data_IF_736980934384
#
_entry.id   IF_736980934384
#
_cell.length_a   1.000
_cell.length_b   1.000
_cell.length_c   1.000
_cell.angle_alpha   90.00
_cell.angle_beta   90.00
_cell.angle_gamma   90.00
#
_symmetry.space_group_name_H-M   'P 1'
#
loop_
_entity.id
_entity.type
_entity.pdbx_description
1 polymer ?
#
# COMPACT_ATOMS: atom_id res chain seq x y z
N UNK A 1 -14.94 -6.34 -18.39
CA UNK A 1 -14.25 -6.23 -19.02
C UNK A 1 -12.93 -6.17 -18.51
N UNK A 2 -12.58 -7.67 -18.67
CA UNK A 2 -11.16 -8.42 -17.62
C UNK A 2 -9.58 -7.00 -18.19
N UNK A 3 -8.52 -6.38 -17.14
CA UNK A 3 -7.66 -5.52 -18.08
C UNK A 3 -6.73 -6.95 -18.75
N UNK A 4 -6.23 -5.92 -20.03
CA UNK A 4 -5.43 -7.15 -20.92
C UNK A 4 -4.25 -7.17 -19.98
N UNK A 5 -3.86 -8.86 -19.88
CA UNK A 5 -2.48 -9.46 -19.38
C UNK A 5 -3.20 -10.22 -18.47
N UNK A 6 -4.17 -10.80 -18.63
CA UNK A 6 -4.06 -12.37 -18.23
C UNK A 6 -3.44 -13.07 -18.55
N UNK A 7 -2.24 -13.49 -18.74
CA UNK A 7 -1.11 -14.53 -18.69
C UNK A 7 -1.21 -15.14 -17.75
N UNK A 8 -2.02 -16.32 -17.58
CA UNK A 8 -2.12 -17.29 -16.67
C UNK A 8 -1.04 -18.42 -16.40
N UNK A 9 -0.44 -17.96 -17.29
CA UNK A 9 0.80 -18.87 -17.91
C UNK A 9 2.14 -18.75 -17.45
N UNK A 10 2.28 -17.69 -16.71
CA UNK A 10 3.78 -17.34 -16.05
C UNK A 10 3.58 -17.69 -14.50
N UNK A 11 3.55 -18.89 -13.83
CA UNK A 11 3.46 -18.85 -12.32
C UNK A 11 4.73 -17.81 -12.28
N UNK A 12 3.71 -16.89 -11.12
CA UNK A 12 5.19 -15.86 -10.50
C UNK A 12 6.70 -16.56 -9.71
N UNK A 13 7.48 -16.74 -9.76
CA UNK A 13 8.32 -17.05 -9.07
C UNK A 13 8.01 -17.01 -7.46
N UNK A 14 6.98 -18.23 -6.71
CA UNK A 14 7.28 -18.04 -5.83
C UNK A 14 8.29 -17.87 -4.86
N UNK A 15 8.80 -17.00 -4.59
CA UNK A 15 9.90 -16.54 -3.23
C UNK A 15 9.34 -17.35 -2.22
N UNK A 16 8.82 -18.65 -2.14
CA UNK A 16 8.24 -19.75 -0.89
C UNK A 16 8.97 -18.84 -0.35
N UNK A 17 8.54 -18.38 1.28
CA UNK A 17 8.71 -18.12 2.84
C UNK A 17 10.07 -18.53 2.89
N UNK A 18 11.77 -18.40 2.44
CA UNK A 18 12.83 -19.07 2.60
C UNK A 18 13.40 -18.40 3.90
N UNK A 19 12.68 -17.27 4.33
CA UNK A 19 12.82 -17.17 5.68
C UNK A 19 14.44 -16.08 5.45
N UNK A 20 14.35 -15.88 4.23
CA UNK A 20 15.68 -14.83 4.07
C UNK A 20 15.03 -13.61 3.19
N UNK A 21 15.38 -12.56 3.05
CA UNK A 21 15.12 -11.18 2.33
C UNK A 21 15.62 -11.22 1.03
N UNK A 22 14.61 -11.02 -0.34
CA UNK A 22 15.13 -11.90 -1.43
C UNK A 22 15.10 -10.43 -2.26
N UNK A 23 16.48 -9.44 -2.89
CA UNK A 23 16.86 -8.53 -3.29
C UNK A 23 15.68 -8.66 -4.64
N UNK A 24 15.31 -7.17 -4.79
CA UNK A 24 14.21 -6.88 -5.99
C UNK A 24 14.32 -5.36 -6.64
N UNK A 25 15.50 -4.90 -5.72
CA UNK A 25 16.29 -4.01 -6.68
C UNK A 25 17.85 -3.29 -6.27
N UNK A 26 18.31 -2.23 -6.73
CA UNK A 26 19.71 -1.91 -6.27
C UNK A 26 19.54 -2.07 -4.71
N UNK A 27 18.69 -1.17 -4.17
CA UNK A 27 18.73 -0.83 -2.36
C UNK A 27 17.72 -1.38 -1.78
N UNK A 28 16.44 -2.52 -2.18
CA UNK A 28 15.43 -2.98 -1.87
C UNK A 28 15.62 -4.48 -1.96
N UNK A 29 15.26 -5.38 -0.64
CA UNK A 29 14.93 -6.87 -0.50
C UNK A 29 13.71 -6.93 -0.12
N UNK A 30 12.65 -7.95 -0.20
CA UNK A 30 11.94 -8.35 0.22
C UNK A 30 11.29 -9.80 1.12
N UNK A 31 10.91 -9.49 2.03
CA UNK A 31 10.36 -10.78 2.40
C UNK A 31 9.07 -10.78 2.71
N UNK A 32 8.10 -12.06 1.86
CA UNK A 32 6.99 -12.28 2.13
C UNK A 32 6.59 -12.41 3.50
N UNK A 33 5.42 -12.34 3.71
CA UNK A 33 4.91 -12.48 5.11
C UNK A 33 3.82 -13.77 4.94
N UNK A 34 4.01 -14.56 5.63
CA UNK A 34 2.72 -15.78 5.43
C UNK A 34 1.30 -15.67 5.91
N UNK A 35 1.09 -14.55 5.17
CA UNK A 35 -0.41 -13.83 5.47
C UNK A 35 -1.63 -14.55 3.67
N UNK A 36 -1.43 -15.09 3.00
CA UNK A 36 -2.13 -15.08 1.95
C UNK A 36 -3.49 -14.87 2.22
N UNK A 37 -3.98 -13.71 1.17
CA UNK A 37 -5.76 -14.54 1.31
C UNK A 37 -6.51 -12.72 0.06
N UNK A 38 -7.89 -12.94 -0.06
CA UNK A 38 -8.26 -11.99 -1.11
C UNK A 38 -7.58 -10.81 -0.63
N UNK A 39 -7.40 -10.18 0.24
CA UNK A 39 -7.10 -8.37 0.79
C UNK A 39 -5.52 -8.62 0.49
N UNK A 40 -4.93 -9.73 0.48
CA UNK A 40 -3.18 -9.28 0.72
C UNK A 40 -2.35 -10.40 -0.14
N UNK A 41 -3.04 -10.45 -1.05
CA UNK A 41 -2.90 -11.57 -2.49
C UNK A 41 -2.06 -13.08 -2.14
N UNK A 42 -0.64 -12.91 -2.30
CA UNK A 42 0.05 -13.77 -1.96
C UNK A 42 0.93 -13.38 -0.58
N UNK A 43 0.50 -12.52 0.22
CA UNK A 43 0.67 -12.09 1.21
C UNK A 43 1.30 -10.83 1.55
N UNK A 44 1.51 -10.12 2.56
CA UNK A 44 2.01 -8.79 2.81
C UNK A 44 3.68 -8.78 2.98
N UNK A 45 4.18 -7.60 1.72
CA UNK A 45 5.97 -7.62 1.16
C UNK A 45 6.50 -6.42 2.42
N UNK A 46 7.12 -7.29 3.47
CA UNK A 46 7.89 -6.62 4.41
C UNK A 46 9.40 -6.27 3.48
N UNK A 47 9.40 -4.89 3.68
CA UNK A 47 10.80 -4.40 2.78
C UNK A 47 12.13 -4.20 3.78
N UNK A 48 12.88 -4.57 2.98
CA UNK A 48 14.67 -4.26 3.37
C UNK A 48 15.47 -3.36 2.74
N UNK A 49 15.55 -2.05 3.11
CA UNK A 49 16.05 -1.24 2.44
C UNK A 49 17.83 -1.12 2.96
N UNK A 50 18.77 -0.55 1.96
CA UNK A 50 20.11 -0.47 3.04
C UNK A 50 21.19 0.21 1.10
N UNK A 51 21.62 1.04 1.21
CA UNK A 51 22.52 1.32 0.29
C UNK A 51 23.80 0.24 0.87
N UNK A 52 24.31 -0.32 -0.98
CA UNK A 52 25.38 -1.64 -0.67
C UNK A 52 27.04 -0.55 0.08
N UNK A 53 27.26 -1.87 1.18
CA UNK A 53 27.58 -1.88 2.19
C UNK A 53 27.29 -0.74 3.57
N UNK A 54 26.54 -0.73 4.39
CA UNK A 54 25.84 0.16 4.95
C UNK A 54 25.74 -1.09 6.04
N UNK A 55 26.06 -0.57 7.04
CA UNK A 55 25.96 -1.23 8.15
C UNK A 55 24.87 -1.43 9.21
N UNK A 56 23.97 -0.98 8.71
CA UNK A 56 22.24 -0.43 9.38
C UNK A 56 21.65 -0.60 7.80
N UNK A 57 19.85 -0.76 8.39
CA UNK A 57 19.01 -1.17 7.47
C UNK A 57 17.93 -0.62 7.90
N UNK A 58 16.86 0.02 7.04
CA UNK A 58 15.58 0.37 7.08
C UNK A 58 14.20 -0.81 6.92
N UNK A 59 13.81 -1.14 7.65
CA UNK A 59 12.20 -1.83 7.64
C UNK A 59 11.15 -1.11 7.19
N UNK A 60 10.38 -1.56 6.18
CA UNK A 60 9.18 -0.82 5.87
C UNK A 60 8.04 -1.67 5.79
N UNK A 61 7.23 -1.87 6.90
CA UNK A 61 5.80 -2.48 6.91
C UNK A 61 6.29 -4.05 7.56
N UNK A 62 7.11 -4.15 8.78
CA UNK A 62 7.06 -5.45 9.53
C UNK A 62 6.04 -6.13 9.12
N UNK A 63 4.70 -6.13 8.78
CA UNK A 63 4.22 -7.43 8.20
C UNK A 63 2.83 -7.70 9.92
N UNK A 64 2.50 -8.69 9.81
CA UNK A 64 1.48 -9.28 10.83
C UNK A 64 1.88 -9.49 11.86
N UNK A 65 1.85 -9.69 13.12
CA UNK A 65 2.33 -10.41 14.49
C UNK A 65 2.76 -11.39 14.58
N UNK A 66 3.32 -12.10 13.02
CA UNK A 66 3.89 -13.15 12.85
C UNK A 66 5.88 -13.74 13.45
N UNK A 67 5.66 -14.55 14.78
CA UNK A 67 7.05 -14.53 15.55
C UNK A 67 8.29 -15.18 14.05
N UNK A 68 7.89 -15.89 13.48
CA UNK A 68 9.03 -16.84 12.58
C UNK A 68 9.18 -16.07 11.69
N UNK A 69 8.01 -15.03 11.35
CA UNK A 69 8.56 -14.03 9.83
C UNK A 69 9.29 -12.86 10.33
N UNK A 70 8.86 -12.32 11.66
CA UNK A 70 9.30 -10.99 12.63
C UNK A 70 10.85 -11.44 12.95
N UNK A 71 11.34 -13.05 13.26
CA UNK A 71 12.52 -13.53 13.64
C UNK A 71 13.64 -12.90 12.37
N UNK A 72 12.71 -14.05 11.24
CA UNK A 72 13.66 -13.93 9.72
C UNK A 72 13.67 -12.24 9.18
N UNK A 73 13.12 -11.46 9.99
CA UNK A 73 13.00 -10.10 9.20
C UNK A 73 14.01 -9.41 10.33
N UNK A 74 14.00 -9.70 11.48
CA UNK A 74 15.18 -9.30 12.62
C UNK A 74 16.76 -9.66 12.17
N UNK A 75 16.95 -10.51 11.37
CA UNK A 75 17.87 -11.18 11.34
C UNK A 75 19.17 -10.25 10.46
N UNK A 76 20.42 -10.12 10.33
CA UNK A 76 21.53 -9.27 9.68
C UNK A 76 21.62 -8.11 10.23
N UNK A 77 21.73 -7.15 9.64
CA UNK A 77 22.79 -5.93 10.08
C UNK A 77 21.65 -5.54 11.16
N UNK A 78 21.78 -3.76 11.97
CA UNK A 78 20.90 -3.45 12.59
C UNK A 78 20.21 -2.54 12.54
N UNK A 79 18.79 -3.21 12.87
CA UNK A 79 17.91 -2.06 12.07
C UNK A 79 17.68 -0.82 12.35
N UNK A 80 18.12 0.83 11.69
CA UNK A 80 18.26 1.88 12.77
C UNK A 80 16.75 2.60 12.12
N UNK A 81 15.56 2.26 11.58
CA UNK A 81 14.13 2.62 11.97
C UNK A 81 13.18 1.89 11.15
N UNK A 82 12.09 1.84 11.57
CA UNK A 82 10.93 0.84 10.90
C UNK A 82 10.02 2.47 10.29
N UNK A 83 9.88 1.63 9.59
CA UNK A 83 8.13 2.63 8.76
C UNK A 83 7.51 2.09 8.25
N UNK A 84 6.11 2.65 8.27
CA UNK A 84 4.94 2.26 8.36
C UNK A 84 4.16 2.57 7.23
N UNK A 85 3.88 1.85 5.72
CA UNK A 85 2.60 2.41 5.11
C UNK A 85 1.52 3.17 5.71
N UNK A 86 0.71 2.21 6.18
CA UNK A 86 -0.53 2.87 6.81
C UNK A 86 -1.00 1.59 7.76
N UNK A 87 -2.05 2.25 8.69
CA UNK A 87 -2.60 1.53 10.11
C UNK A 87 -2.86 0.11 9.71
N UNK A 88 -3.56 -0.41 8.88
CA UNK A 88 -3.77 -2.08 8.12
C UNK A 88 -3.15 -3.23 9.67
N UNK A 89 -3.65 -3.81 9.73
CA UNK A 89 -3.14 -4.82 10.60
C UNK A 89 -1.97 -5.80 10.07
N UNK A 90 -2.51 -6.17 8.78
CA UNK A 90 -1.14 -6.91 8.06
C UNK A 90 0.01 -6.02 7.59
N UNK A 91 0.30 -4.41 7.71
CA UNK A 91 1.25 -4.06 8.11
C UNK A 91 1.65 -3.68 9.26
N UNK A 92 0.93 -3.34 10.22
CA UNK A 92 1.40 -3.08 11.92
C UNK A 92 1.56 -4.23 12.90
N UNK A 93 0.55 -5.31 12.88
CA UNK A 93 0.30 -5.86 13.82
C UNK A 93 1.38 -6.31 14.63
N UNK A 94 2.50 -6.64 13.73
CA UNK A 94 3.82 -7.25 14.05
C UNK A 94 5.00 -5.96 14.90
N UNK A 95 4.10 -4.66 14.48
CA UNK A 95 5.77 -3.39 14.65
C UNK A 95 5.88 -3.11 16.08
N UNK A 96 5.15 -3.00 17.23
CA UNK A 96 5.21 -3.40 18.21
C UNK A 96 6.62 -4.46 19.06
N UNK A 97 6.09 -5.71 18.62
CA UNK A 97 7.04 -6.84 18.91
C UNK A 97 8.37 -6.51 17.90
N UNK A 98 8.14 -6.23 16.65
CA UNK A 98 9.15 -5.84 15.83
C UNK A 98 10.28 -4.79 16.77
N UNK A 99 10.02 -3.58 17.21
CA UNK A 99 10.02 -2.73 17.65
C UNK A 99 11.27 -3.40 19.10
N UNK A 100 10.49 -3.99 19.92
CA UNK A 100 11.00 -4.81 21.10
C UNK A 100 12.41 -5.51 20.38
N UNK A 101 12.09 -6.68 19.58
CA UNK A 101 13.10 -7.24 18.80
C UNK A 101 14.51 -6.50 18.43
N UNK A 102 14.23 -5.62 17.88
CA UNK A 102 15.49 -4.41 16.88
C UNK A 102 15.66 -4.10 18.16
N UNK A 103 14.97 -3.33 19.18
CA UNK A 103 15.77 -1.95 19.30
C UNK A 103 15.32 -0.79 18.73
N UNK A 104 14.56 -0.95 17.18
CA UNK A 104 14.36 0.57 16.13
C UNK A 104 13.13 1.03 16.59
N UNK A 105 13.53 2.23 16.35
CA UNK A 105 11.76 3.55 16.38
C UNK A 105 10.83 3.05 15.27
N UNK A 106 9.74 2.99 15.31
CA UNK A 106 8.67 2.51 14.43
C UNK A 106 7.94 4.30 14.06
N UNK A 107 8.22 4.51 13.38
CA UNK A 107 7.62 6.01 12.78
C UNK A 107 6.54 5.45 11.69
N UNK A 108 5.18 5.89 11.99
CA UNK A 108 4.14 6.13 10.93
C UNK A 108 3.42 7.76 10.84
N UNK A 109 2.68 7.62 9.89
CA UNK A 109 1.55 8.57 9.63
C UNK A 109 0.69 8.83 10.41
N UNK A 110 -0.08 7.96 11.24
CA UNK A 110 -0.94 7.90 12.39
C UNK A 110 0.36 7.93 13.76
N UNK A 111 0.14 8.78 14.94
CA UNK A 111 0.71 8.58 15.90
C UNK A 111 0.63 7.08 16.97
N UNK A 112 -0.85 7.12 16.60
CA UNK A 112 -0.89 5.64 17.28
C UNK A 112 -0.58 4.27 16.82
N UNK A 113 0.67 4.05 15.66
CA UNK A 113 1.56 3.16 15.51
C UNK A 113 2.76 3.54 15.50
N UNK A 114 3.10 4.48 15.75
CA UNK A 114 4.60 4.89 16.55
C UNK A 114 4.98 4.53 17.81
N UNK A 115 6.03 3.67 17.44
CA UNK A 115 6.88 2.91 18.87
C UNK A 115 8.10 3.65 19.11
N UNK A 116 8.60 4.07 20.11
CA UNK A 116 9.78 4.59 20.59
C UNK A 116 10.89 3.63 20.40
N UNK A 117 12.28 3.30 20.54
CA UNK A 117 13.36 2.97 20.97
C UNK A 117 13.74 3.17 22.34
N UNK A 118 14.27 2.19 23.03
CA UNK A 118 14.63 2.90 24.47
C UNK A 118 15.75 4.02 24.47
N UNK A 119 16.32 4.73 23.04
CA UNK A 119 16.74 5.86 23.28
C UNK A 119 16.82 6.87 22.13
N UNK A 120 15.28 6.73 21.26
CA UNK A 120 15.06 7.64 20.27
C UNK A 120 13.38 7.71 20.09
N UNK A 121 13.18 9.00 19.99
CA UNK A 121 11.57 8.96 19.57
C UNK A 121 11.38 8.90 18.72
N UNK A 122 10.04 8.31 18.79
CA UNK A 122 9.95 8.14 17.08
C UNK A 122 8.52 8.86 16.50
N UNK A 123 8.90 10.25 16.41
CA UNK A 123 8.37 11.25 15.78
C UNK A 123 6.94 10.52 14.52
N UNK A 124 6.10 11.20 13.90
CA UNK A 124 5.23 11.02 13.42
C UNK A 124 6.03 10.80 12.00
N UNK A 125 5.32 10.25 10.86
CA UNK A 125 6.22 10.49 9.29
C UNK A 125 4.91 12.16 8.99
N UNK A 126 5.75 12.97 7.92
CA UNK A 126 5.09 13.83 7.31
C UNK A 126 5.30 13.81 5.95
N UNK A 127 4.13 14.27 5.14
CA UNK A 127 4.95 14.62 3.90
C UNK A 127 5.49 15.45 3.37
N UNK A 128 6.32 15.18 2.26
CA UNK A 128 7.53 16.17 2.11
C UNK A 128 8.78 16.14 3.09
N UNK A 129 9.12 14.96 4.01
CA UNK A 129 10.12 15.21 5.08
C UNK A 129 11.29 14.24 4.25
N UNK A 130 12.48 14.41 4.49
CA UNK A 130 13.48 13.29 3.97
C UNK A 130 14.24 13.09 5.37
N UNK A 131 14.27 11.42 5.06
CA UNK A 131 14.57 10.24 6.01
C UNK A 131 16.08 10.38 5.48
N UNK A 132 17.00 10.33 6.16
CA UNK A 132 18.78 9.93 5.64
C UNK A 132 18.62 8.49 6.92
N UNK A 133 18.87 7.34 6.86
CA UNK A 133 19.11 6.40 6.89
C UNK A 133 19.55 5.38 6.27
N UNK A 134 20.79 3.94 7.18
CA UNK A 134 21.35 3.21 6.10
C UNK A 134 21.47 3.22 4.74
N UNK A 135 22.38 4.73 4.66
CA UNK A 135 22.90 5.18 3.83
C UNK A 135 22.06 5.59 2.43
N UNK A 136 21.14 5.58 2.54
CA UNK A 136 19.53 6.29 1.99
C UNK A 136 19.11 7.68 2.08
N UNK A 137 18.88 8.35 0.79
CA UNK A 137 17.74 9.46 0.95
C UNK A 137 16.14 8.86 0.85
N UNK A 138 15.51 9.13 1.70
CA UNK A 138 13.81 8.15 1.37
C UNK A 138 13.09 9.72 1.35
N UNK A 139 12.33 10.00 0.39
CA UNK A 139 11.45 10.70 0.11
C UNK A 139 9.62 10.73 0.85
N UNK A 140 9.37 10.86 1.77
CA UNK A 140 8.25 10.73 2.52
C UNK A 140 7.37 11.75 1.62
N UNK A 141 6.21 10.67 1.40
CA UNK A 141 5.01 10.99 0.13
C UNK A 141 3.63 10.61 0.86
N UNK A 142 2.75 11.87 1.67
CA UNK A 142 1.23 11.31 1.80
C UNK A 142 0.59 10.96 0.43
N UNK A 143 0.23 9.83 0.81
CA UNK A 143 -0.59 9.67 -0.93
C UNK A 143 -2.07 8.61 0.57
N UNK A 144 -2.72 9.85 1.06
CA UNK A 144 -4.10 9.68 1.43
C UNK A 144 -5.25 8.87 0.69
N UNK A 145 -5.75 8.17 0.83
CA UNK A 145 -7.02 7.99 -0.10
C UNK A 145 -7.60 6.48 0.68
N UNK A 146 -6.58 5.28 0.23
CA UNK A 146 -6.89 4.17 0.82
C UNK A 146 -7.41 4.09 2.38
N UNK A 147 -6.24 5.08 2.80
CA UNK A 147 -6.21 5.16 4.07
C UNK A 147 -6.54 6.37 4.65
N UNK A 148 -6.57 7.00 5.34
CA UNK A 148 -6.33 8.58 5.94
C UNK A 148 -4.88 9.07 6.09
N UNK A 149 -3.92 7.67 6.50
CA UNK A 149 -2.83 8.04 6.86
C UNK A 149 -2.04 7.03 5.99
N UNK A 150 -2.44 6.75 4.62
CA UNK A 150 -1.64 6.15 3.35
C UNK A 150 -0.34 6.96 3.09
N UNK A 151 0.74 6.51 3.36
CA UNK A 151 2.07 7.30 2.90
C UNK A 151 2.65 6.16 1.95
N UNK A 152 3.75 6.74 1.29
CA UNK A 152 4.47 5.72 0.09
C UNK A 152 5.93 6.74 0.14
N UNK A 153 6.92 5.97 -0.23
CA UNK A 153 8.89 5.90 0.16
C UNK A 153 9.30 6.08 -1.35
N UNK A 154 9.72 7.07 -1.80
CA UNK A 154 10.43 7.18 -2.92
C UNK A 154 12.19 7.15 -2.58
N UNK A 155 12.69 5.85 -3.08
CA UNK A 155 14.34 5.74 -2.87
C UNK A 155 14.87 6.76 -4.55
N UNK A 156 14.78 7.75 -4.71
CA UNK A 156 15.19 8.22 -5.98
C UNK A 156 16.64 8.10 -6.34
N UNK A 157 17.43 7.48 -5.34
CA UNK A 157 18.74 6.63 -5.86
C UNK A 157 18.80 5.51 -6.09
N UNK A 158 17.49 5.03 -6.08
CA UNK A 158 17.54 3.08 -6.46
C UNK A 158 17.91 3.10 -8.00
N UNK A 159 18.91 2.86 -8.68
CA UNK A 159 18.82 2.77 -10.21
C UNK A 159 18.84 4.26 -11.19
N UNK A 160 18.77 4.03 -12.31
CA UNK A 160 18.58 5.26 -12.91
C UNK A 160 17.30 5.79 -12.77
N UNK A 161 16.14 5.43 -12.41
CA UNK A 161 14.65 5.86 -12.41
C UNK A 161 13.90 5.77 -10.99
N UNK A 162 14.72 5.01 -10.35
CA UNK A 162 14.28 5.36 -8.74
C UNK A 162 13.21 4.16 -8.28
N UNK A 163 13.04 4.29 -7.28
CA UNK A 163 11.74 3.19 -6.62
C UNK A 163 10.53 3.87 -6.12
N UNK A 164 9.94 3.17 -5.45
CA UNK A 164 8.62 4.00 -4.91
C UNK A 164 8.06 2.53 -4.21
N UNK A 165 7.95 2.44 -2.92
CA UNK A 165 7.29 1.78 -2.00
C UNK A 165 5.89 2.53 -2.09
N UNK A 166 4.83 1.84 -2.11
CA UNK A 166 3.45 2.11 -2.45
C UNK A 166 2.60 1.75 -1.69
N UNK A 167 3.01 1.00 -0.24
CA UNK A 167 2.29 0.17 0.53
C UNK A 167 0.71 -0.33 -0.36
N UNK A 168 -0.10 0.25 0.11
CA UNK A 168 -1.39 -0.28 -0.55
C UNK A 168 -2.18 0.82 -1.88
N UNK A 169 -1.89 1.77 -1.85
CA UNK A 169 -1.86 2.92 -2.70
C UNK A 169 -2.41 2.28 -3.99
N UNK A 170 -1.05 1.65 -4.62
CA UNK A 170 -0.75 0.79 -5.49
C UNK A 170 -0.88 -0.47 -5.70
N UNK A 171 -1.32 -1.68 -6.34
CA UNK A 171 -1.00 -2.75 -5.81
C UNK A 171 -0.34 -3.57 -6.93
N UNK A 172 0.39 -4.46 -6.80
CA UNK A 172 0.64 -5.16 -8.31
C UNK A 172 -0.02 -6.20 -8.70
N UNK A 173 -0.69 -6.12 -8.32
CA UNK A 173 -2.24 -6.84 -9.15
C UNK A 173 -3.75 -6.26 -8.79
N UNK A 174 -4.57 -6.34 -9.35
CA UNK A 174 -5.99 -5.60 -9.31
C UNK A 174 -6.18 -4.07 -9.19
N UNK A 175 -6.74 -3.62 -8.42
CA UNK A 175 -6.71 -2.17 -7.76
C UNK A 175 -7.20 -2.31 -6.46
N UNK A 176 -6.37 -1.10 -5.50
CA UNK A 176 -7.24 -1.46 -4.24
C UNK A 176 -8.35 -0.79 -3.60
N UNK A 177 -9.04 -0.95 -2.50
CA UNK A 177 -10.14 -0.61 -1.75
C UNK A 177 -9.68 0.94 -1.56
N UNK A 178 -10.59 1.38 -1.13
CA UNK A 178 -10.82 2.91 -0.11
C UNK A 178 -11.71 2.67 0.68
N UNK A 179 -10.82 2.26 1.66
CA UNK A 179 -11.61 2.12 3.05
C UNK A 179 -12.17 2.83 3.70
N UNK A 180 -13.46 3.25 3.62
CA UNK A 180 -14.43 4.24 4.27
C UNK A 180 -14.76 3.76 5.48
N UNK A 181 -15.08 4.51 6.68
CA UNK A 181 -15.31 5.90 6.48
C UNK A 181 -13.75 6.30 6.47
N UNK A 182 -12.49 5.98 6.47
CA UNK A 182 -10.99 6.26 6.74
C UNK A 182 -10.54 6.81 5.37
N UNK A 183 -10.72 6.51 4.68
CA UNK A 183 -9.99 6.39 3.21
C UNK A 183 -11.47 7.35 2.32
N UNK A 184 -10.71 7.91 1.36
CA UNK A 184 -11.29 8.96 0.28
C UNK A 184 -11.14 8.83 -0.95
N UNK A 185 -11.53 8.64 -1.94
CA UNK A 185 -11.82 8.18 -3.46
C UNK A 185 -10.98 10.07 -3.65
N UNK A 186 -11.89 10.96 -3.45
CA UNK A 186 -10.93 12.53 -3.50
C UNK A 186 -9.43 12.33 -3.56
N UNK A 187 -9.56 12.10 -2.21
CA UNK A 187 -7.32 11.98 -1.69
C UNK A 187 -6.58 11.21 -2.42
N UNK A 188 -7.26 9.97 -2.65
CA UNK A 188 -6.54 8.73 -3.54
C UNK A 188 -6.73 9.31 -4.92
N UNK A 189 -7.96 9.99 -5.19
CA UNK A 189 -7.05 10.69 -7.03
C UNK A 189 -5.68 11.49 -7.16
N UNK A 190 -6.28 12.48 -5.74
CA UNK A 190 -4.57 13.67 -5.78
C UNK A 190 -3.70 13.07 -5.44
N UNK A 191 -3.66 11.37 -4.58
CA UNK A 191 -2.33 10.85 -4.20
C UNK A 191 -2.21 10.20 -5.37
N UNK A 192 -3.10 9.92 -7.04
CA UNK A 192 -2.56 9.19 -7.96
C UNK A 192 -1.98 10.39 -8.75
N UNK A 193 -2.40 11.49 -8.63
CA UNK A 193 -1.67 12.52 -9.23
C UNK A 193 0.44 12.98 -8.53
N UNK A 194 0.07 12.78 -7.62
CA UNK A 194 1.16 13.07 -6.71
C UNK A 194 2.52 11.99 -7.36
N UNK A 195 1.56 10.86 -7.33
CA UNK A 195 2.48 9.44 -7.58
C UNK A 195 3.20 9.91 -9.17
N UNK A 196 2.06 9.94 -9.81
CA UNK A 196 2.09 10.51 -11.90
C UNK A 196 3.30 11.80 -11.43
N UNK A 197 3.50 12.74 -10.76
CA UNK A 197 4.69 13.33 -10.67
C UNK A 197 6.24 12.81 -10.88
N UNK A 198 6.04 11.83 -10.06
CA UNK A 198 7.83 11.05 -9.78
C UNK A 198 8.12 10.84 -11.24
N UNK A 199 7.42 10.04 -12.09
CA UNK A 199 7.70 9.47 -12.81
C UNK A 199 8.02 8.21 -14.07
N UNK A 200 8.76 7.87 -14.63
CA UNK A 200 8.20 6.49 -14.98
C UNK A 200 9.55 5.62 -13.85
N UNK A 201 9.12 5.34 -12.89
CA UNK A 201 9.86 4.69 -11.94
C UNK A 201 9.25 3.18 -11.07
N UNK A 202 10.33 2.47 -10.48
CA UNK A 202 9.94 1.51 -10.71
C UNK A 202 9.17 1.18 -8.91
N UNK A 203 7.56 0.29 -9.02
CA UNK A 203 6.75 0.41 -8.24
C UNK A 203 7.02 -0.75 -7.29
N UNK A 204 7.85 -0.60 -6.14
CA UNK A 204 7.04 -1.66 -4.88
C UNK A 204 5.79 -1.79 -3.90
N UNK A 205 5.44 -2.44 -4.80
CA UNK A 205 3.88 -2.50 -3.74
C UNK A 205 3.81 -3.59 -2.04
N UNK A 206 3.03 -3.59 -1.59
CA UNK A 206 2.95 -4.07 -0.21
C UNK A 206 2.34 -5.06 -0.85
N UNK A 207 1.06 -5.48 -1.72
CA UNK A 207 0.71 -6.73 -2.23
C UNK A 207 0.76 -6.95 -3.51
N UNK A 208 1.15 -8.45 -4.04
CA UNK A 208 1.36 -9.06 -5.67
C UNK A 208 2.85 -8.64 -5.83
N UNK A 209 2.96 -8.41 -7.47
CA UNK A 209 4.00 -8.35 -7.98
C UNK A 209 4.99 -6.76 -8.33
N UNK A 210 6.22 -6.88 -8.01
CA UNK A 210 6.86 -5.61 -8.51
C UNK A 210 6.12 -4.97 -9.77
N UNK A 211 5.76 -3.47 -10.20
CA UNK A 211 5.76 -3.06 -11.58
C UNK A 211 7.28 -2.05 -12.00
N UNK A 212 7.16 -2.01 -13.47
CA UNK A 212 7.80 -1.48 -13.99
C UNK A 212 7.98 -0.20 -14.04
N UNK A 213 7.18 0.61 -14.30
CA UNK A 213 6.82 2.18 -14.50
C UNK A 213 5.09 2.54 -14.08
N UNK A 214 5.50 3.67 -12.98
CA UNK A 214 4.55 4.01 -12.02
C UNK A 214 3.67 4.76 -12.96
N UNK A 215 4.19 5.96 -13.42
CA UNK A 215 3.61 6.53 -14.76
C UNK A 215 2.15 5.70 -15.59
N UNK A 216 2.74 4.60 -16.08
CA UNK A 216 1.94 4.08 -16.81
C UNK A 216 1.01 2.83 -15.96
N UNK A 217 1.18 2.75 -14.36
CA UNK A 217 0.36 2.12 -13.35
C UNK A 217 -0.84 2.83 -13.01
N UNK A 218 -0.19 4.53 -12.85
CA UNK A 218 -1.14 5.65 -12.51
C UNK A 218 -2.45 5.46 -13.14
N UNK A 219 -2.08 5.56 -14.94
CA UNK A 219 -3.26 5.79 -15.84
C UNK A 219 -4.17 4.80 -15.66
N UNK A 220 -3.24 3.32 -15.90
CA UNK A 220 -4.63 2.32 -15.72
C UNK A 220 -5.51 2.30 -14.31
N UNK A 221 -4.54 3.18 -13.22
CA UNK A 221 -5.66 3.27 -11.89
C UNK A 221 -6.82 4.14 -12.20
N UNK A 222 -6.67 5.23 -12.93
CA UNK A 222 -7.38 6.38 -13.28
C UNK A 222 -8.28 5.81 -14.09
N UNK A 223 -8.22 5.51 -15.19
CA UNK A 223 -8.65 4.79 -16.25
C UNK A 223 -9.96 3.54 -15.69
N UNK A 224 -9.47 2.84 -14.69
CA UNK A 224 -10.58 2.17 -13.93
C UNK A 224 -11.18 2.70 -13.06
N UNK A 225 -10.83 3.71 -12.25
CA UNK A 225 -11.35 4.62 -11.38
C UNK A 225 -12.93 5.62 -12.25
N UNK A 226 -12.23 5.79 -13.22
CA UNK A 226 -13.56 6.46 -14.00
C UNK A 226 -14.35 5.79 -14.66
N UNK A 227 -13.76 4.36 -14.92
CA UNK A 227 -14.82 3.50 -15.43
C UNK A 227 -16.15 3.34 -14.17
N UNK A 228 -15.16 2.97 -13.07
CA UNK A 228 -16.10 2.62 -12.18
C UNK A 228 -17.22 3.60 -11.15
N UNK A 229 -16.52 4.98 -11.74
CA UNK A 229 -17.53 6.32 -11.63
C UNK A 229 -18.56 6.27 -12.22
N UNK A 230 -17.84 5.87 -13.45
CA UNK A 230 -19.74 6.18 -14.98
C UNK A 230 -20.35 5.13 -14.82
N UNK A 231 -19.73 3.73 -14.03
CA UNK A 231 -21.21 2.65 -13.38
C UNK A 231 -21.79 2.62 -12.41
N UNK A 232 -21.29 3.23 -11.44
CA UNK A 232 -22.07 3.92 -10.28
C UNK A 232 -22.79 5.16 -10.54
N UNK A 233 -22.86 5.87 -11.41
CA UNK A 233 -23.68 7.14 -12.56
C UNK A 233 -24.84 6.52 -12.61
N UNK A 234 -24.72 5.44 -13.45
CA UNK A 234 -25.62 4.87 -14.55
C UNK A 234 -26.64 4.23 -13.55
N UNK A 235 -26.02 3.66 -12.59
CA UNK A 235 -26.98 2.62 -11.38
C UNK A 235 -27.81 3.22 -10.87
N UNK A 236 -27.28 4.70 -10.47
CA UNK A 236 -27.97 5.71 -10.03
C UNK A 236 -29.13 6.24 -10.68
N UNK A 237 -29.07 6.34 -11.69
CA UNK A 237 -29.82 6.83 -12.43
C UNK A 237 -30.54 8.45 -11.81
N UNK A 238 -32.11 8.68 -11.72
CA UNK A 238 -32.69 9.61 -11.39
C UNK A 238 -32.20 9.71 -9.58
N UNK A 239 -31.49 8.94 -8.99
CA UNK A 239 -31.47 9.14 -7.49
C UNK A 239 -30.07 9.81 -7.43
N UNK A 240 -29.27 10.37 -8.80
CA UNK A 240 -28.30 11.32 -8.48
C UNK A 240 -28.75 12.36 -7.85
N UNK A 241 -28.22 12.51 -6.82
CA UNK A 241 -28.56 13.46 -5.04
C UNK A 241 -29.42 12.97 -3.86
N UNK A 242 -29.86 11.64 -4.37
CA UNK A 242 -30.61 10.86 -2.83
C UNK A 242 -28.83 11.10 -1.63
N UNK A 243 -29.41 11.05 -0.91
CA UNK A 243 -28.48 10.99 0.40
C UNK A 243 -28.03 9.06 0.39
N UNK A 244 -26.47 8.96 0.62
CA UNK A 244 -25.85 8.00 1.05
C UNK A 244 -26.14 6.65 2.33
N UNK A 245 -27.18 6.10 1.76
CA UNK A 245 -28.00 5.28 2.68
C UNK A 245 -27.36 3.68 2.47
N UNK A 246 -27.37 2.86 3.59
CA UNK A 246 -27.09 1.26 3.54
C UNK A 246 -27.78 0.65 2.21
N UNK A 247 -29.22 0.84 1.98
CA UNK A 247 -30.12 0.75 1.27
C UNK A 247 -29.21 0.85 -0.30
N UNK A 248 -28.85 2.43 -0.31
CA UNK A 248 -28.09 2.46 -1.42
C UNK A 248 -27.32 1.97 -2.54
N UNK A 249 -26.22 1.86 -1.15
CA UNK A 249 -24.75 1.22 -1.22
C UNK A 249 -25.34 -0.11 -1.58
N UNK A 250 -26.29 -0.64 -1.25
CA UNK A 250 -26.43 -2.45 -1.54
C UNK A 250 -27.16 -2.13 -2.75
N UNK A 251 -27.94 -1.78 -3.04
CA UNK A 251 -28.59 -1.52 -4.76
C UNK A 251 -27.38 -1.18 -5.30
N UNK A 252 -26.69 -0.61 -5.35
CA UNK A 252 -25.71 0.12 -6.72
C UNK A 252 -24.72 -1.01 -6.42
N UNK A 253 -24.01 -1.26 -5.46
CA UNK A 253 -22.85 -2.65 -5.28
C UNK A 253 -24.11 -3.92 -5.79
N UNK A 254 -25.38 -4.58 -5.90
CA UNK A 254 -25.87 -5.92 -6.84
C UNK A 254 -25.63 -4.91 -7.70
N UNK A 255 -25.99 -3.73 -8.16
CA UNK A 255 -25.84 -3.74 -10.11
C UNK A 255 -24.64 -3.62 -10.01
N UNK A 256 -23.37 -3.27 -9.66
CA UNK A 256 -22.17 -2.39 -10.60
C UNK A 256 -21.35 -3.68 -9.91
N UNK A 257 -21.43 -4.67 -8.87
CA UNK A 257 -20.34 -6.02 -8.64
C UNK A 257 -21.09 -6.99 -8.18
N UNK A 258 -22.29 -7.54 -9.09
CA UNK A 258 -23.16 -8.61 -9.02
C UNK A 258 -22.45 -10.11 -8.90
N UNK A 259 -21.23 -9.95 -9.92
CA UNK A 259 -20.71 -11.02 -10.06
C UNK A 259 -19.15 -11.26 -9.41
N UNK A 260 -19.27 -10.36 -8.16
CA UNK A 260 -18.39 -10.74 -7.17
C UNK A 260 -18.15 -11.62 -6.13
N UNK A 261 -17.15 -12.28 -5.90
CA UNK A 261 -17.03 -13.19 -4.66
C UNK A 261 -17.46 -13.12 -3.66
N UNK A 262 -17.96 -14.14 -2.56
CA UNK A 262 -18.60 -13.55 -1.25
C UNK A 262 -17.60 -12.69 -0.94
N UNK A 263 -16.52 -13.31 -0.50
CA UNK A 263 -15.41 -12.75 0.16
C UNK A 263 -14.97 -11.12 0.11
N UNK A 264 -15.32 -10.82 -1.15
CA UNK A 264 -14.46 -9.65 -1.53
C UNK A 264 -16.13 -8.46 -1.60
N UNK A 265 -17.32 -9.02 -1.29
CA UNK A 265 -18.50 -8.27 -0.86
C UNK A 265 -18.19 -6.72 -0.54
N UNK A 266 -17.64 -7.05 0.68
CA UNK A 266 -17.23 -5.88 1.99
C UNK A 266 -16.36 -4.84 1.32
N UNK A 267 -15.64 -5.53 0.82
CA UNK A 267 -14.60 -4.19 -0.77
C UNK A 267 -15.42 -3.42 -1.08
N UNK A 268 -16.05 -4.44 -1.62
CA UNK A 268 -17.51 -4.20 -3.15
C UNK A 268 -18.00 -2.73 -2.34
N UNK A 269 -18.91 -2.74 -1.08
CA UNK A 269 -19.47 -2.02 -0.05
C UNK A 269 -19.04 -0.81 -0.55
N UNK A 270 -17.69 -1.17 0.36
CA UNK A 270 -16.69 0.24 1.03
C UNK A 270 -16.53 0.60 -0.32
N UNK A 271 -15.88 0.00 -1.67
CA UNK A 271 -15.87 1.26 -2.65
C UNK A 271 -17.15 1.84 -3.53
N UNK A 272 -17.81 1.06 -3.52
CA UNK A 272 -19.44 1.53 -3.77
C UNK A 272 -19.73 2.49 -2.70
N UNK A 273 -19.53 3.24 -1.41
CA UNK A 273 -19.59 3.82 -0.41
C UNK A 273 -19.11 5.33 -0.61
N UNK A 274 -17.76 4.81 -1.08
CA UNK A 274 -16.54 5.65 -1.07
C UNK A 274 -17.09 7.04 -2.96
N UNK A 275 -17.23 5.92 -3.46
CA UNK A 275 -17.58 6.59 -5.20
C UNK A 275 -19.03 7.21 -4.98
N UNK A 276 -20.26 7.19 -4.06
CA UNK A 276 -21.14 7.83 -3.90
C UNK A 276 -20.73 8.84 -2.61
N UNK A 277 -19.99 8.49 -1.72
CA UNK A 277 -19.99 10.43 -1.43
C UNK A 277 -19.08 11.11 -2.62
N UNK A 278 -18.23 11.00 -2.95
CA UNK A 278 -17.66 11.30 -4.06
C UNK A 278 -18.49 12.02 -5.21
N UNK A 279 -19.41 11.44 -5.37
CA UNK A 279 -20.45 12.05 -6.64
C UNK A 279 -21.00 12.82 -5.81
N UNK A 280 -21.81 12.78 -4.68
CA UNK A 280 -22.45 13.74 -4.19
C UNK A 280 -21.54 15.41 -3.35
N UNK A 281 -20.40 15.08 -3.08
CA UNK A 281 -19.73 16.45 -2.86
C UNK A 281 -19.40 17.15 -4.23
N UNK A 282 -20.11 16.96 -5.56
CA UNK A 282 -19.96 17.53 -6.29
C UNK A 282 -18.51 17.57 -7.22
N UNK A 283 -17.89 15.76 -7.46
CA UNK A 283 -17.33 16.05 -8.40
C UNK A 283 -17.29 16.23 -10.05
#
# INVERSE_FOLDING_TARGET
>A
VTPPGDDRTRRPAHAASSGVPVRVTGLASVLLAPNPGPMTLDGTRSYVLAAPGARTRVVVDPGPDDVAHLTALADGPRVEVVLITHRHADHTAGAARFAELTGAPVRAADPAHCHPARSREATPLRGGETIHAAGLRIEVLATPGHTGDSTSFHLPDDGPHGSVLTGDTVLGRGTTVIAEPDGSLRDYLTSLDALESIGATTVLPAHGPHLGDLSAVVRTYREHRAGRLAQVRTALGDRAGDPVTEALVDDVTASVYGDVVPGLLSAARQSVRAQLRYLAEGA
#
